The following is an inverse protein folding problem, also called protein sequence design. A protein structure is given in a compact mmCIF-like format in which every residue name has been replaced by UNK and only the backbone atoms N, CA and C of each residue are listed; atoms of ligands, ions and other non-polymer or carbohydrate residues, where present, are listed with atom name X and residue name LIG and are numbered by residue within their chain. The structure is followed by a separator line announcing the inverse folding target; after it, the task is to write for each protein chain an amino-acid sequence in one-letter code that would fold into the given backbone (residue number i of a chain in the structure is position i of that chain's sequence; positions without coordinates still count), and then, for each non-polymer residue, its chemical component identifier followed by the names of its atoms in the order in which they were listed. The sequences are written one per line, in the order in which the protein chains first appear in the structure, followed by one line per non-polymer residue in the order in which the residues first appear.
data_IF_302860008128
#
_entry.id   IF_302860008128
#
_cell.length_a   1.000
_cell.length_b   1.000
_cell.length_c   1.000
_cell.angle_alpha   90.00
_cell.angle_beta   90.00
_cell.angle_gamma   90.00
#
_symmetry.space_group_name_H-M   'P 1'
#
loop_
_entity.id
_entity.type
_entity.pdbx_description
1 polymer ?
#
# COMPACT_ATOMS: atom_id res chain seq x y z
N UNK A 1 -14.78 8.52 9.35
CA UNK A 1 -14.07 8.23 8.26
C UNK A 1 -12.90 7.23 9.65
N UNK A 2 -12.17 6.80 9.49
CA UNK A 2 -11.04 6.19 10.34
C UNK A 2 -9.70 6.67 9.57
N UNK A 3 -8.34 7.09 10.05
CA UNK A 3 -7.24 6.95 9.32
C UNK A 3 -6.69 6.03 9.94
N UNK A 4 -5.83 5.33 8.82
CA UNK A 4 -4.82 4.39 9.49
C UNK A 4 -3.12 4.63 9.08
N UNK A 5 -1.97 4.29 9.91
CA UNK A 5 -0.91 4.29 9.89
C UNK A 5 -0.22 3.69 9.04
N UNK A 6 0.14 3.98 7.57
CA UNK A 6 0.80 3.59 6.43
C UNK A 6 2.28 3.70 6.05
N UNK A 7 2.80 2.79 6.03
CA UNK A 7 4.58 2.69 5.41
C UNK A 7 4.41 3.02 4.29
N UNK A 8 5.52 3.48 3.69
CA UNK A 8 5.63 3.45 2.55
C UNK A 8 6.95 3.05 1.83
N UNK A 9 6.96 2.17 1.38
CA UNK A 9 8.05 1.44 0.65
C UNK A 9 8.88 1.90 -0.33
N UNK A 10 7.80 1.99 -1.56
CA UNK A 10 8.49 2.89 -2.85
C UNK A 10 7.79 4.18 -3.19
N UNK A 11 8.03 5.36 -3.39
CA UNK A 11 8.16 6.53 -3.59
C UNK A 11 7.15 6.61 -5.29
N UNK A 12 6.40 7.39 -5.67
CA UNK A 12 5.68 7.68 -6.76
C UNK A 12 6.61 7.82 -7.66
N UNK A 13 7.14 7.28 -9.11
CA UNK A 13 8.02 7.56 -9.45
C UNK A 13 9.44 6.63 -9.98
N UNK A 14 9.34 5.85 -8.81
CA UNK A 14 10.39 5.06 -8.62
C UNK A 14 10.08 3.62 -9.44
N UNK A 15 11.31 2.86 -10.28
CA UNK A 15 11.09 2.01 -10.95
C UNK A 15 11.79 1.15 -9.58
N UNK A 16 12.82 1.35 -8.98
CA UNK A 16 13.38 0.35 -7.71
C UNK A 16 12.27 0.16 -6.55
N UNK A 17 11.96 -1.29 -7.20
CA UNK A 17 10.87 -2.06 -5.76
C UNK A 17 11.75 -2.03 -5.06
N UNK A 18 11.32 -1.60 -3.28
CA UNK A 18 11.62 -1.95 -2.16
C UNK A 18 10.86 -2.38 -1.17
N UNK A 19 11.64 -3.49 -0.42
CA UNK A 19 10.77 -3.97 0.48
C UNK A 19 11.26 -3.72 1.71
N UNK A 20 10.69 -3.70 2.77
CA UNK A 20 10.33 -3.47 4.40
C UNK A 20 11.06 -5.07 5.36
N UNK A 21 11.99 -5.53 5.33
CA UNK A 21 12.37 -6.40 6.27
C UNK A 21 11.62 -6.39 7.99
N UNK A 22 10.26 -7.11 7.59
CA UNK A 22 9.68 -7.15 9.22
C UNK A 22 10.51 -7.73 9.99
N UNK A 23 11.46 -8.35 9.82
CA UNK A 23 12.54 -9.42 10.79
C UNK A 23 13.08 -8.79 11.18
N UNK A 24 13.88 -7.38 10.76
CA UNK A 24 15.32 -6.91 10.97
C UNK A 24 15.16 -5.37 10.59
N UNK A 25 13.96 -4.85 10.35
CA UNK A 25 13.23 -3.43 10.23
C UNK A 25 14.50 -2.91 8.64
N UNK A 26 15.07 -3.49 8.15
CA UNK A 26 16.32 -3.06 6.77
C UNK A 26 15.36 -2.67 5.82
N UNK A 27 15.19 -1.69 5.14
CA UNK A 27 14.92 -1.58 3.50
C UNK A 27 15.87 -2.36 2.92
N UNK A 28 15.53 -2.86 2.42
CA UNK A 28 15.99 -3.64 0.89
C UNK A 28 15.48 -3.37 -0.38
N UNK A 29 16.89 -2.97 -1.42
CA UNK A 29 16.58 -3.05 -2.72
C UNK A 29 16.28 -4.82 -3.20
N UNK A 30 14.52 -5.01 -3.65
CA UNK A 30 13.97 -5.72 -3.96
C UNK A 30 14.38 -6.45 -5.50
N UNK A 31 14.07 -5.91 -6.20
CA UNK A 31 14.63 -5.42 -7.36
C UNK A 31 14.44 -4.18 -8.49
N UNK A 32 15.27 -3.22 -9.51
CA UNK A 32 14.74 -3.19 -10.85
C UNK A 32 13.62 -3.56 -11.36
N UNK A 33 12.51 -2.58 -11.48
CA UNK A 33 11.26 -3.04 -12.47
C UNK A 33 11.73 -3.91 -13.71
N UNK A 34 11.16 -4.89 -14.06
CA UNK A 34 11.54 -5.27 -15.41
C UNK A 34 10.46 -4.80 -16.79
N UNK A 35 10.57 -3.47 -16.73
CA UNK A 35 9.51 -2.14 -17.26
C UNK A 35 10.01 -1.04 -17.36
N UNK A 36 9.85 -0.30 -18.41
CA UNK A 36 9.57 1.33 -18.47
C UNK A 36 9.11 2.27 -17.19
N UNK A 37 8.07 1.35 -16.52
CA UNK A 37 6.74 1.78 -16.49
C UNK A 37 7.54 2.40 -14.59
N UNK A 38 7.31 3.21 -14.13
CA UNK A 38 7.28 3.42 -12.60
C UNK A 38 6.00 3.79 -11.77
N UNK A 39 6.54 3.06 -10.50
CA UNK A 39 5.19 3.27 -9.54
C UNK A 39 4.28 4.59 -9.63
N UNK A 40 2.78 4.35 -10.10
CA UNK A 40 2.31 5.68 -10.36
C UNK A 40 1.74 6.40 -8.59
N UNK A 41 2.06 5.93 -7.38
CA UNK A 41 1.80 6.77 -6.63
C UNK A 41 2.86 6.03 -5.57
N UNK A 42 2.83 6.79 -4.09
CA UNK A 42 3.36 6.00 -2.78
C UNK A 42 3.10 5.32 -2.21
N UNK A 43 3.87 4.11 -2.30
CA UNK A 43 2.96 2.69 -2.18
C UNK A 43 4.02 1.95 -0.96
N UNK A 44 3.19 1.26 -0.05
CA UNK A 44 3.34 0.50 0.61
C UNK A 44 2.36 -0.39 1.84
N UNK A 45 2.22 -0.41 2.84
CA UNK A 45 1.25 -1.53 3.83
C UNK A 45 0.96 -0.27 4.73
N UNK A 46 -0.03 -0.81 5.29
CA UNK A 46 -0.66 -0.75 6.92
C UNK A 46 -0.15 -1.03 7.74
N UNK A 47 0.41 -0.14 9.07
CA UNK A 47 0.61 -1.27 9.87
C UNK A 47 -0.29 -1.86 10.69
N UNK A 48 0.46 -2.88 11.42
CA UNK A 48 -0.28 -3.58 11.89
C UNK A 48 -1.68 -4.71 11.60
N UNK A 49 -1.41 -4.89 10.48
CA UNK A 49 -2.25 -5.81 9.29
C UNK A 49 -1.83 -6.80 8.69
N UNK A 50 -2.80 -7.74 8.47
CA UNK A 50 -1.97 -8.94 7.77
C UNK A 50 -3.31 -9.12 6.54
N UNK A 51 -3.35 -9.47 5.13
CA UNK A 51 -3.57 -9.31 3.87
C UNK A 51 -3.85 -11.05 4.08
N UNK A 52 -4.74 -11.61 3.38
CA UNK A 52 -4.83 -13.05 2.99
C UNK A 52 -3.75 -13.36 2.53
N UNK A 53 -2.80 -12.71 2.24
CA UNK A 53 -1.63 -13.67 1.31
C UNK A 53 -0.90 -13.52 2.77
N UNK A 54 -0.96 -13.45 3.44
CA UNK A 54 0.17 -13.95 4.44
C UNK A 54 1.36 -12.48 4.68
N UNK A 55 1.41 -11.22 3.97
CA UNK A 55 1.59 -9.90 3.78
C UNK A 55 0.71 -8.91 4.70
N UNK A 56 1.37 -7.55 5.08
CA UNK A 56 0.69 -6.58 5.72
C UNK A 56 -0.23 -6.14 4.22
N UNK A 57 -1.53 -5.62 4.57
CA UNK A 57 -2.06 -5.13 3.12
C UNK A 57 -1.57 -3.88 2.56
N UNK A 58 -1.87 -4.17 1.26
CA UNK A 58 -0.57 -2.81 0.72
C UNK A 58 -2.04 -1.34 0.48
N UNK A 59 -0.94 -0.74 0.52
CA UNK A 59 -1.54 0.58 0.42
C UNK A 59 -0.62 1.60 -0.62
N UNK A 60 -1.74 2.16 -1.41
CA UNK A 60 -1.32 3.00 -2.27
C UNK A 60 -1.62 4.77 -1.88
N UNK A 61 -0.72 5.55 -1.63
CA UNK A 61 -1.09 7.17 -1.14
C UNK A 61 -1.23 8.10 -1.70
N UNK A 62 -2.27 8.76 -2.28
CA UNK A 62 -2.04 9.76 -3.44
C UNK A 62 -1.48 11.27 -2.78
N UNK A 63 0.14 11.34 -2.66
CA UNK A 63 0.38 12.60 -2.28
C UNK A 63 1.03 13.69 -3.94
N UNK A 64 1.02 14.72 -3.07
CA UNK A 64 1.52 15.70 -4.27
C UNK A 64 2.60 15.56 -4.39
N UNK A 65 3.58 15.70 -3.38
CA UNK A 65 4.90 14.83 -3.46
C UNK A 65 5.60 13.73 -3.19
N UNK A 66 6.24 12.75 -3.90
CA UNK A 66 6.79 11.84 -3.17
C UNK A 66 7.25 11.67 -1.96
N UNK A 67 7.05 11.13 -1.24
CA UNK A 67 7.86 11.05 0.13
C UNK A 67 9.41 9.64 -0.01
N UNK A 68 10.22 9.04 1.14
CA UNK A 68 10.93 8.27 1.19
C UNK A 68 10.56 6.74 1.60
N UNK A 69 11.72 5.95 1.19
CA UNK A 69 11.29 4.75 1.67
C UNK A 69 11.63 4.42 3.11
N UNK A 70 10.06 3.97 3.90
CA UNK A 70 10.65 3.75 5.34
C UNK A 70 9.16 4.78 5.93
N UNK A 71 9.01 6.36 5.52
CA UNK A 71 8.01 7.36 5.30
C UNK A 71 6.80 6.63 6.31
N UNK A 72 6.30 6.86 7.52
CA UNK A 72 4.95 6.45 7.82
C UNK A 72 4.34 8.42 6.98
N UNK A 73 3.01 7.85 7.17
CA UNK A 73 2.10 8.59 6.32
C UNK A 73 0.16 8.15 7.01
N UNK A 74 -0.16 9.47 7.77
CA UNK A 74 -1.58 8.83 8.43
C UNK A 74 -2.32 8.66 7.09
N UNK A 75 -3.12 7.69 6.51
CA UNK A 75 -4.24 7.72 5.08
C UNK A 75 -5.23 7.29 5.94
N UNK A 76 -6.19 7.95 4.84
CA UNK A 76 -7.21 7.58 4.82
C UNK A 76 -8.08 6.88 3.75
N UNK A 77 -8.06 5.61 3.81
CA UNK A 77 -8.67 4.74 2.88
C UNK A 77 -10.51 5.88 2.19
N UNK A 78 -10.19 5.57 0.73
CA UNK A 78 -11.07 6.34 -0.34
C UNK A 78 -11.48 5.14 -1.08
N UNK A 79 -10.74 3.82 -1.01
CA UNK A 79 -11.20 2.82 -2.20
C UNK A 79 -10.45 1.74 -1.69
N UNK A 80 -10.58 0.51 -2.40
CA UNK A 80 -9.83 -0.47 -3.07
C UNK A 80 -9.48 -1.06 -4.32
N UNK A 81 -8.73 -1.49 -4.50
CA UNK A 81 -8.19 -2.21 -5.96
C UNK A 81 -8.23 -3.67 -5.71
N UNK A 82 -8.72 -4.62 -6.53
CA UNK A 82 -8.67 -5.66 -6.44
C UNK A 82 -8.09 -6.10 -7.38
N UNK A 83 -7.08 -7.74 -6.95
CA UNK A 83 -6.35 -8.31 -8.10
C UNK A 83 -5.91 -9.41 -7.78
N UNK A 84 -5.93 -10.70 -8.54
CA UNK A 84 -4.98 -11.55 -7.98
C UNK A 84 -3.66 -11.87 -8.79
N UNK A 85 -2.88 -12.24 -8.43
CA UNK A 85 -1.75 -12.64 -8.84
C UNK A 85 -1.52 -14.15 -8.68
N UNK A 86 0.19 -14.35 -9.06
CA UNK A 86 0.62 -16.01 -8.86
C UNK A 86 0.52 -16.81 -7.57
N UNK A 87 0.23 -15.38 -6.60
CA UNK A 87 -0.02 -15.76 -4.99
C UNK A 87 -1.39 -16.10 -4.40
N UNK A 88 -2.11 -15.24 -5.00
CA UNK A 88 -3.90 -15.68 -5.04
C UNK A 88 -3.99 -14.12 -4.63
N UNK A 89 -5.64 -13.68 -4.24
CA UNK A 89 -5.88 -12.29 -3.97
C UNK A 89 -4.80 -11.55 -3.51
N UNK A 90 -4.36 -10.12 -4.15
CA UNK A 90 -3.98 -9.02 -3.59
C UNK A 90 -4.38 -7.75 -3.38
N UNK A 91 -5.04 -7.31 -2.71
CA UNK A 91 -6.03 -6.09 -2.27
C UNK A 91 -5.40 -4.95 -1.92
N UNK A 92 -5.40 -4.12 -2.74
CA UNK A 92 -4.67 -2.81 -2.67
C UNK A 92 -5.94 -1.57 -1.93
N UNK A 93 -5.42 -1.01 -0.75
CA UNK A 93 -6.12 0.48 -0.40
C UNK A 93 -5.40 1.40 -1.44
N UNK A 94 -6.47 2.06 -1.81
CA UNK A 94 -6.24 3.68 -2.51
C UNK A 94 -6.59 4.77 -1.00
N UNK A 95 -5.89 5.70 -0.46
CA UNK A 95 -5.88 6.46 0.35
C UNK A 95 -5.47 8.19 -0.35
N UNK A 96 -5.93 8.67 0.56
CA UNK A 96 -5.30 10.43 0.67
C UNK A 96 -5.02 10.63 1.90
N UNK A 97 -3.75 11.37 2.05
CA UNK A 97 -3.41 11.80 3.63
C UNK A 97 -4.12 12.58 4.17
N UNK A 98 -4.18 12.01 5.73
CA UNK A 98 -5.68 12.27 6.46
C UNK A 98 -5.78 13.97 6.91
N UNK A 99 -4.44 14.25 7.10
CA UNK A 99 -3.77 15.66 7.23
C UNK A 99 -3.51 16.73 6.29
N UNK A 100 -4.07 16.39 4.82
CA UNK A 100 -3.37 17.50 3.99
C UNK A 100 -4.52 18.19 4.00
N UNK A 101 -5.03 19.34 3.78
CA UNK A 101 -6.38 20.29 3.75
C UNK A 101 -6.84 20.48 2.06
N UNK A 102 -5.64 20.30 1.21
CA UNK A 102 -5.87 20.10 -0.02
C UNK A 102 -6.57 19.00 -1.05
N UNK A 103 -6.50 17.74 0.56
CA UNK A 103 -7.40 16.41 -0.08
C UNK A 103 -8.64 16.50 0.90
N UNK A 104 -8.69 17.12 1.79
CA UNK A 104 -10.30 16.91 2.45
C UNK A 104 -11.38 16.61 2.25
N UNK A 105 -11.96 17.50 0.79
CA UNK A 105 -13.05 16.99 0.20
C UNK A 105 -12.79 15.64 -0.47
N UNK A 106 -11.43 15.11 -1.07
CA UNK A 106 -11.28 13.70 -0.90
C UNK A 106 -11.92 12.37 -0.66
N UNK A 107 -13.05 12.07 -0.47
CA UNK A 107 -13.17 11.02 0.63
C UNK A 107 -14.06 9.63 0.13
N UNK A 108 -14.31 9.45 -1.52
CA UNK A 108 -14.82 8.68 -2.06
C UNK A 108 -13.47 8.26 -2.87
N UNK A 109 -14.22 7.31 -3.98
CA UNK A 109 -13.30 6.76 -4.91
C UNK A 109 -13.84 7.38 -6.19
N UNK A 110 -14.64 8.54 -6.59
CA UNK A 110 -15.01 9.16 -7.49
C UNK A 110 -14.72 10.42 -7.34
N UNK A 111 -14.69 10.70 -6.14
CA UNK A 111 -13.40 12.13 -6.04
C UNK A 111 -12.38 12.19 -6.69
N UNK A 112 -11.45 10.91 -7.01
CA UNK A 112 -10.28 10.45 -7.86
C UNK A 112 -10.59 11.01 -9.64
N UNK A 113 -9.86 11.61 -9.63
CA UNK A 113 -9.70 11.70 -11.08
C UNK A 113 -9.85 10.15 -11.85
N UNK A 114 -10.33 9.91 -13.06
CA UNK A 114 -10.88 8.74 -13.29
C UNK A 114 -9.02 8.47 -14.45
N UNK A 115 -8.58 9.10 -14.88
CA UNK A 115 -7.66 8.72 -15.31
C UNK A 115 -6.43 8.20 -14.50
N UNK A 116 -6.17 9.00 -13.32
CA UNK A 116 -5.29 8.45 -12.26
C UNK A 116 -5.51 6.94 -11.84
N UNK A 117 -6.74 6.91 -11.95
CA UNK A 117 -7.29 5.21 -11.56
C UNK A 117 -6.83 4.12 -12.77
N UNK A 118 -7.27 4.60 -14.00
CA UNK A 118 -6.67 4.38 -14.90
C UNK A 118 -5.07 3.70 -15.12
N UNK A 119 -4.05 4.66 -14.68
CA UNK A 119 -2.89 4.61 -14.54
C UNK A 119 -2.67 3.55 -13.64
N UNK A 120 -3.52 3.82 -12.72
CA UNK A 120 -2.90 2.96 -11.64
C UNK A 120 -3.33 1.48 -11.53
N UNK A 121 -4.17 1.18 -12.45
CA UNK A 121 -4.86 -0.10 -12.81
C UNK A 121 -3.87 -0.73 -14.28
N UNK A 122 -3.20 -0.10 -14.62
CA UNK A 122 -2.79 -0.55 -15.74
C UNK A 122 -1.14 -0.57 -15.37
N UNK A 123 -0.80 -0.23 -14.35
CA UNK A 123 0.63 0.03 -14.02
C UNK A 123 0.50 -1.68 -13.10
N UNK A 124 -0.41 -2.02 -12.38
CA UNK A 124 -0.55 -3.09 -11.71
C UNK A 124 -1.00 -4.50 -12.86
N UNK A 125 -1.33 -4.34 -13.71
CA UNK A 125 -2.33 -5.06 -14.64
C UNK A 125 -0.69 -5.58 -15.33
N UNK A 126 0.12 -4.65 -15.90
CA UNK A 126 1.33 -4.98 -17.26
C UNK A 126 2.71 -4.82 -16.18
N UNK A 127 2.57 -4.56 -15.04
CA UNK A 127 4.46 -4.17 -14.72
C UNK A 127 5.70 -5.38 -14.51
N UNK A 128 4.06 -6.87 -14.66
CA UNK A 128 5.28 -7.99 -14.31
C UNK A 128 5.08 -8.87 -15.76
N UNK A 129 4.64 -8.20 -16.52
CA UNK A 129 4.64 -8.93 -17.93
C UNK A 129 5.60 -9.66 -18.58
N UNK A 130 6.99 -8.59 -18.13
CA UNK A 130 8.20 -9.42 -18.49
C UNK A 130 8.56 -10.19 -17.37
N UNK A 131 8.22 -10.64 -16.52
CA UNK A 131 8.91 -11.36 -15.06
C UNK A 131 8.43 -13.05 -15.41
N UNK A 132 9.69 -13.58 -15.86
CA UNK A 132 8.73 -15.21 -15.91
C UNK A 132 8.27 -15.98 -14.67
N UNK A 133 6.77 -15.94 -15.26
CA UNK A 133 6.44 -17.24 -13.69
C UNK A 133 5.83 -15.94 -13.19
N UNK A 134 5.61 -15.04 -13.71
CA UNK A 134 4.87 -13.88 -12.87
C UNK A 134 2.91 -13.92 -13.79
N UNK A 135 1.99 -13.35 -12.79
CA UNK A 135 0.77 -13.24 -13.49
C UNK A 135 -0.14 -12.01 -12.67
N UNK A 136 -0.70 -11.46 -13.18
CA UNK A 136 -1.83 -10.44 -12.46
C UNK A 136 -3.10 -10.92 -13.60
N UNK A 137 -4.26 -11.09 -12.93
CA UNK A 137 -5.90 -11.72 -13.16
C UNK A 137 -6.57 -10.56 -12.80
N UNK A 138 -7.39 -10.40 -13.14
CA UNK A 138 -8.97 -10.13 -12.46
C UNK A 138 -8.51 -8.30 -12.10
N UNK A 139 -9.23 -7.38 -12.94
CA UNK A 139 -8.99 -6.03 -11.67
C UNK A 139 -10.17 -5.64 -12.18
N UNK A 140 -10.63 -5.13 -10.55
CA UNK A 140 -12.02 -4.25 -10.48
C UNK A 140 -11.84 -2.92 -9.01
N UNK A 141 -12.19 -2.14 -8.98
CA UNK A 141 -12.31 -1.45 -7.94
C UNK A 141 -13.48 -1.40 -7.66
N UNK A 142 -13.18 -1.29 -6.01
CA UNK A 142 -14.71 -0.91 -4.75
C UNK A 142 -14.56 0.21 -4.09
N UNK A 143 -15.26 1.01 -3.13
CA UNK A 143 -15.58 2.39 -2.98
C UNK A 143 -15.09 2.26 -1.48
N UNK A 144 -15.30 3.23 -0.53
CA UNK A 144 -14.92 3.44 0.80
C UNK A 144 -15.43 2.33 1.90
N UNK A 145 -16.27 2.09 1.47
CA UNK A 145 -16.81 1.26 2.46
C UNK A 145 -16.17 -0.32 2.51
N UNK A 146 -15.95 -0.44 0.88
CA UNK A 146 -14.83 -2.09 0.81
C UNK A 146 -13.69 -1.86 1.45
N UNK A 147 -13.10 -0.86 0.91
CA UNK A 147 -11.96 -0.31 1.80
C UNK A 147 -11.57 -1.14 3.02
N UNK A 148 -13.05 0.32 3.97
CA UNK A 148 -13.14 0.57 5.19
C UNK A 148 -12.92 -1.30 5.84
N UNK A 149 -13.94 -2.00 5.25
CA UNK A 149 -13.80 -3.52 5.36
C UNK A 149 -12.53 -4.19 5.72
N UNK A 150 -12.01 -4.15 4.64
CA UNK A 150 -10.80 -4.58 4.33
C UNK A 150 -9.79 -4.28 4.87
N UNK A 151 -9.43 -3.23 5.37
CA UNK A 151 -8.28 -2.72 6.28
C UNK A 151 -8.84 -2.85 7.67
N UNK A 152 -10.44 -3.40 7.89
CA UNK A 152 -10.80 -3.45 9.60
C UNK A 152 -10.22 -4.98 9.52
N UNK A 153 -11.03 -5.60 8.36
CA UNK A 153 -10.64 -7.35 8.74
C UNK A 153 -9.08 -7.76 8.54
N UNK A 154 -8.38 -7.24 7.91
CA UNK A 154 -6.73 -6.88 7.93
C UNK A 154 -6.00 -7.00 9.42
N UNK A 155 -6.64 -5.87 10.22
CA UNK A 155 -6.17 -5.34 11.05
C UNK A 155 -6.28 -6.91 12.13
N UNK A 156 -7.85 -7.03 11.88
CA UNK A 156 -8.28 -7.76 12.73
C UNK A 156 -7.55 -9.38 13.09
N UNK A 157 -7.17 -9.61 11.59
CA UNK A 157 -6.54 -10.94 11.55
C UNK A 157 -5.32 -10.78 11.88
N UNK A 158 -4.63 -9.58 11.85
CA UNK A 158 -3.12 -9.43 12.63
C UNK A 158 -3.32 -9.51 13.91
N UNK A 159 -4.16 -8.82 14.77
CA UNK A 159 -4.73 -8.88 15.76
C UNK A 159 -4.73 -10.59 16.66
N UNK A 160 -5.60 -11.18 15.81
CA UNK A 160 -5.85 -13.04 16.52
C UNK A 160 -4.51 -14.04 15.96
N UNK A 161 -3.49 -12.95 15.28
CA UNK A 161 -2.41 -13.99 14.76
C UNK A 161 -1.07 -13.58 15.30
N UNK A 162 -1.13 -12.96 16.42
CA UNK A 162 -0.37 -11.95 17.52
C UNK A 162 0.77 -11.01 16.92
N UNK A 163 0.55 -10.80 15.56
CA UNK A 163 1.43 -9.80 14.73
C UNK A 163 1.31 -8.33 14.96
N UNK A 164 2.29 -7.87 15.53
CA UNK A 164 2.11 -6.29 15.02
C UNK A 164 3.58 -5.69 14.52
N UNK A 165 3.77 -4.88 13.79
CA UNK A 165 4.50 -4.65 12.77
C UNK A 165 5.04 -3.29 13.48
N UNK A 166 4.70 -2.93 14.89
CA UNK A 166 5.67 -2.38 15.67
C UNK A 166 6.56 -3.09 16.47
N UNK A 167 6.74 -3.97 15.50
CA UNK A 167 8.93 -4.35 16.41
C UNK A 167 9.76 -2.77 15.84
N UNK A 168 9.47 -2.43 14.97
CA UNK A 168 10.35 -0.75 14.50
C UNK A 168 10.61 0.02 15.70
N UNK A 169 9.93 0.10 16.68
CA UNK A 169 10.46 1.08 18.03
C UNK A 169 11.91 0.52 18.01
N UNK A 170 12.52 1.60 17.97
CA UNK A 170 14.14 1.70 18.56
C UNK A 170 13.94 0.99 19.84
N UNK A 171 14.63 0.37 20.27
CA UNK A 171 14.79 -0.53 21.48
C UNK A 171 14.87 1.00 22.49
N UNK A 172 13.87 0.84 23.89
CA UNK A 172 13.83 2.28 24.57
C UNK A 172 15.60 3.03 25.02
N UNK A 173 15.93 3.50 24.67
CA UNK A 173 17.22 3.75 25.10
C UNK A 173 16.81 4.64 26.50
N UNK A 174 16.25 4.55 27.23
CA UNK A 174 15.87 5.10 28.28
C UNK A 174 16.23 3.94 29.37
N UNK A 175 17.67 3.40 29.43
CA UNK A 175 18.25 3.13 30.88
C UNK A 175 19.24 3.65 30.98
N UNK A 176 19.90 4.87 31.39
CA UNK A 176 20.97 5.18 31.96
C UNK A 176 20.41 6.56 32.80
#
# INVERSE_FOLDING_TARGET
MADYPAVIEIPKGSRNKYEVDHETGRIRLDRLLFTSMSYPADYGYVEDSLGEDGDPLDALVLLDEPTFPGCQVLARPIGVFHMTDEAGGDDKLLCVPANDPRQAHVSELEHVNEFDRLEIQHFFETYKDLEPGKSVEGASWDGREDAERCVNEAIARASEAGLTTARWRLPNTSQH
#
